data_IF_197817297649
#
_entry.id   IF_197817297649
#
_cell.length_a   1.000
_cell.length_b   1.000
_cell.length_c   1.000
_cell.angle_alpha   90.00
_cell.angle_beta   90.00
_cell.angle_gamma   90.00
#
_symmetry.space_group_name_H-M   'P 1'
#
loop_
_entity.id
_entity.type
_entity.pdbx_description
1 polymer ?
#
# COMPACT_ATOMS: atom_id res chain seq x y z
N UNK A 1 31.16 -9.26 -23.02
CA UNK A 1 30.49 -8.95 -21.71
C UNK A 1 29.67 -7.92 -21.26
N UNK A 2 28.15 -7.59 -21.69
CA UNK A 2 27.33 -6.47 -21.40
C UNK A 2 27.59 -5.65 -20.25
N UNK A 3 28.38 -4.66 -19.66
CA UNK A 3 27.72 -4.49 -18.23
C UNK A 3 27.06 -3.39 -18.57
N UNK A 4 25.69 -3.63 -17.65
CA UNK A 4 24.58 -3.34 -17.41
C UNK A 4 24.35 -1.78 -17.86
N UNK A 5 23.56 -1.22 -19.28
CA UNK A 5 22.93 -0.34 -19.17
C UNK A 5 21.96 0.37 -18.15
N UNK A 6 22.54 1.72 -17.52
CA UNK A 6 22.38 2.61 -16.54
C UNK A 6 20.53 3.03 -16.82
N UNK A 7 19.88 2.45 -16.32
CA UNK A 7 18.27 2.07 -15.71
C UNK A 7 18.16 3.87 -15.51
N UNK A 8 17.51 4.43 -16.55
CA UNK A 8 17.00 6.25 -14.96
C UNK A 8 15.49 5.66 -15.00
N UNK A 9 14.94 6.53 -13.62
CA UNK A 9 14.14 6.07 -13.14
C UNK A 9 13.09 7.67 -13.56
N UNK A 10 11.83 7.24 -14.33
CA UNK A 10 11.25 8.26 -14.71
C UNK A 10 10.70 9.01 -13.59
N UNK A 11 10.43 10.48 -13.59
CA UNK A 11 10.14 11.16 -12.52
C UNK A 11 8.41 10.54 -12.02
N UNK A 12 7.91 10.73 -11.32
CA UNK A 12 6.71 9.95 -10.53
C UNK A 12 5.50 11.04 -11.23
N UNK A 13 5.91 12.43 -11.84
CA UNK A 13 4.82 13.28 -12.44
C UNK A 13 4.80 12.97 -13.84
N UNK A 14 5.90 12.34 -14.94
CA UNK A 14 5.63 11.55 -15.67
C UNK A 14 4.71 10.54 -15.99
N UNK A 15 4.74 9.98 -14.99
CA UNK A 15 4.46 8.55 -14.77
C UNK A 15 2.65 9.05 -14.49
N UNK A 16 2.33 9.70 -13.90
CA UNK A 16 0.77 10.14 -13.30
C UNK A 16 0.61 11.18 -14.99
N UNK A 17 1.35 11.63 -15.56
CA UNK A 17 1.14 12.16 -16.82
C UNK A 17 0.42 10.51 -18.28
N UNK A 18 1.50 9.76 -18.33
CA UNK A 18 1.12 9.02 -19.07
C UNK A 18 -0.02 8.01 -18.77
N UNK A 19 -0.61 7.81 -17.13
CA UNK A 19 -1.37 7.45 -16.96
C UNK A 19 -3.04 7.82 -17.13
N UNK A 20 -3.05 9.41 -17.18
CA UNK A 20 -3.68 10.45 -17.59
C UNK A 20 -4.42 11.27 -16.46
N UNK A 21 -2.95 10.82 -15.01
CA UNK A 21 -3.79 10.74 -13.69
C UNK A 21 -3.55 12.00 -13.64
N UNK A 22 -4.45 13.29 -13.81
CA UNK A 22 -4.79 14.77 -13.30
C UNK A 22 -4.90 14.70 -11.56
N UNK A 23 -3.94 15.67 -11.00
CA UNK A 23 -4.64 15.46 -9.50
C UNK A 23 -6.00 15.56 -9.25
N UNK A 24 -6.85 15.76 -9.97
CA UNK A 24 -8.46 15.97 -10.10
C UNK A 24 -8.83 14.85 -10.51
N UNK A 25 -8.46 13.73 -11.49
CA UNK A 25 -8.47 12.45 -11.28
C UNK A 25 -8.49 11.96 -10.14
N UNK A 26 -7.49 12.11 -9.40
CA UNK A 26 -7.38 11.48 -7.81
C UNK A 26 -8.81 11.33 -7.13
N UNK A 27 -8.90 12.98 -7.20
CA UNK A 27 -10.38 13.15 -6.26
C UNK A 27 -11.61 12.34 -6.76
N UNK A 28 -11.87 12.08 -7.89
CA UNK A 28 -12.51 11.82 -9.07
C UNK A 28 -12.88 9.85 -8.76
N UNK A 29 -11.22 9.64 -8.55
CA UNK A 29 -11.47 7.99 -9.05
C UNK A 29 -11.84 7.41 -7.23
N UNK A 30 -11.42 8.32 -6.50
CA UNK A 30 -11.91 8.18 -4.91
C UNK A 30 -13.40 8.30 -4.60
N UNK A 31 -14.08 8.92 -5.86
CA UNK A 31 -15.76 8.96 -5.35
C UNK A 31 -16.30 8.38 -6.30
N UNK A 32 -15.91 8.13 -7.37
CA UNK A 32 -16.67 6.96 -8.78
C UNK A 32 -16.40 6.08 -8.41
N UNK A 33 -15.72 4.78 -7.57
CA UNK A 33 -15.89 3.51 -6.76
C UNK A 33 -17.24 2.97 -6.55
N UNK A 34 -17.70 4.02 -5.87
CA UNK A 34 -19.07 4.30 -4.98
C UNK A 34 -20.31 3.49 -5.71
N UNK A 35 -20.50 4.14 -7.23
CA UNK A 35 -21.27 4.44 -8.06
C UNK A 35 -21.70 3.89 -9.36
N UNK A 36 -20.55 3.02 -9.80
CA UNK A 36 -20.75 2.70 -10.50
C UNK A 36 -21.44 0.65 -10.79
N UNK A 37 -22.43 0.76 -10.52
CA UNK A 37 -23.17 -0.67 -10.32
C UNK A 37 -23.29 -1.07 -11.92
N UNK A 38 -23.12 -2.44 -12.48
CA UNK A 38 -23.30 -3.11 -13.12
C UNK A 38 -24.87 -3.30 -13.83
N UNK A 39 -24.62 -2.80 -15.16
CA UNK A 39 -25.87 -2.97 -16.08
C UNK A 39 -24.69 -3.01 -17.24
N UNK A 40 -24.35 -4.02 -17.72
CA UNK A 40 -23.99 -4.67 -19.19
C UNK A 40 -24.28 -6.02 -19.20
N UNK A 41 -25.51 -6.08 -19.72
CA UNK A 41 -26.24 -7.11 -19.68
C UNK A 41 -26.55 -7.86 -21.19
N UNK A 42 -26.10 -8.50 -21.82
CA UNK A 42 -26.71 -9.83 -22.85
C UNK A 42 -27.08 -9.52 -24.32
N UNK A 43 -26.75 -10.37 -25.33
CA UNK A 43 -27.76 -10.48 -26.42
C UNK A 43 -26.49 -10.80 -27.73
N UNK A 44 -26.64 -11.98 -28.40
CA UNK A 44 -27.01 -11.90 -29.53
C UNK A 44 -25.48 -11.90 -30.83
N UNK A 45 -25.26 -12.07 -31.56
CA UNK A 45 -25.71 -13.53 -33.01
C UNK A 45 -24.31 -14.06 -32.81
N UNK A 46 -23.78 -14.98 -33.51
CA UNK A 46 -24.53 -16.13 -34.16
C UNK A 46 -23.96 -17.39 -34.69
N UNK A 47 -24.81 -18.42 -35.19
CA UNK A 47 -24.14 -19.74 -35.90
C UNK A 47 -24.66 -21.10 -35.60
N UNK A 48 -25.73 -21.72 -36.58
CA UNK A 48 -26.02 -22.98 -36.65
C UNK A 48 -25.53 -23.72 -37.14
N UNK A 49 -25.56 -24.97 -37.63
CA UNK A 49 -25.54 -25.96 -38.49
C UNK A 49 -23.85 -26.20 -39.04
N UNK A 50 -23.48 -27.40 -39.17
CA UNK A 50 -24.20 -28.91 -38.71
C UNK A 50 -23.02 -30.11 -38.98
N UNK A 51 -23.16 -30.98 -38.10
CA UNK A 51 -22.05 -32.01 -38.76
C UNK A 51 -22.86 -33.25 -38.95
N UNK A 52 -21.86 -34.07 -40.30
CA UNK A 52 -22.70 -34.61 -40.72
C UNK A 52 -21.21 -35.71 -40.74
N UNK A 53 -21.17 -36.90 -39.70
CA UNK A 53 -20.50 -38.05 -39.81
C UNK A 53 -20.43 -38.91 -40.55
N UNK A 54 -19.69 -39.25 -41.30
CA UNK A 54 -19.76 -40.43 -42.44
C UNK A 54 -18.30 -41.48 -42.54
N UNK A 55 -18.24 -42.14 -41.78
CA UNK A 55 -17.63 -42.96 -40.69
C UNK A 55 -17.30 -44.33 -42.17
N UNK A 56 -16.63 -44.24 -43.40
CA UNK A 56 -16.28 -45.10 -43.94
C UNK A 56 -14.38 -46.11 -43.45
N UNK A 57 -14.76 -47.16 -43.06
CA UNK A 57 -13.62 -48.02 -42.46
C UNK A 57 -13.18 -48.73 -44.01
N UNK A 58 -12.40 -48.68 -44.40
CA UNK A 58 -11.30 -49.27 -45.46
C UNK A 58 -10.14 -49.79 -44.86
N UNK A 59 -10.13 -51.05 -44.15
CA UNK A 59 -8.44 -51.68 -43.57
C UNK A 59 -7.99 -52.12 -44.78
N UNK A 60 -6.97 -51.71 -45.75
CA UNK A 60 -6.33 -52.91 -46.80
C UNK A 60 -4.87 -52.42 -46.90
N UNK A 61 -3.92 -53.30 -46.61
CA UNK A 61 -2.86 -53.31 -46.75
C UNK A 61 -2.44 -52.49 -48.06
N UNK A 62 -0.75 -51.97 -47.77
CA UNK A 62 0.20 -52.09 -48.42
C UNK A 62 1.23 -50.54 -48.05
N UNK A 63 2.45 -51.00 -48.44
CA UNK A 63 3.95 -49.70 -48.55
C UNK A 63 3.53 -48.79 -49.76
N UNK A 64 2.56 -48.22 -50.05
CA UNK A 64 2.20 -47.86 -50.91
C UNK A 64 2.72 -46.07 -50.43
N UNK A 65 3.30 -45.47 -51.08
CA UNK A 65 3.46 -43.75 -50.81
C UNK A 65 2.75 -43.12 -50.81
N UNK A 66 1.44 -42.81 -49.80
CA UNK A 66 0.69 -41.69 -49.79
C UNK A 66 0.94 -41.06 -50.54
N UNK A 67 -0.05 -40.27 -51.10
CA UNK A 67 -0.21 -39.20 -51.78
C UNK A 67 -1.30 -37.86 -51.45
N UNK A 68 -0.94 -36.62 -51.48
CA UNK A 68 -1.61 -35.57 -50.81
C UNK A 68 -2.08 -35.55 -49.39
N UNK A 69 -2.62 -34.91 -48.86
CA UNK A 69 -2.91 -34.34 -47.62
C UNK A 69 -4.06 -35.27 -46.55
N UNK A 70 -4.50 -36.17 -46.66
CA UNK A 70 -5.04 -37.73 -46.31
C UNK A 70 -4.86 -38.05 -45.47
N UNK A 71 -3.36 -38.01 -45.12
CA UNK A 71 -2.65 -38.87 -44.29
C UNK A 71 -1.73 -38.26 -43.29
N UNK A 72 -2.47 -36.37 -43.36
CA UNK A 72 -1.68 -35.85 -42.46
C UNK A 72 -2.41 -35.61 -41.82
N UNK A 73 -2.02 -36.03 -40.22
CA UNK A 73 -3.16 -36.18 -38.52
C UNK A 73 -2.69 -34.55 -38.71
N UNK A 74 -4.18 -34.13 -38.31
CA UNK A 74 -4.84 -32.31 -38.07
C UNK A 74 -4.24 -32.21 -36.82
N UNK A 75 -3.84 -31.46 -36.74
CA UNK A 75 -2.74 -30.46 -35.33
C UNK A 75 -3.58 -29.63 -35.29
N UNK A 76 -4.94 -29.48 -34.32
CA UNK A 76 -5.32 -28.46 -33.73
C UNK A 76 -4.81 -27.56 -32.25
N UNK A 77 -4.34 -26.66 -32.45
CA UNK A 77 -4.07 -25.77 -31.18
C UNK A 77 -4.87 -25.51 -30.29
N UNK A 78 -5.02 -26.12 -28.97
CA UNK A 78 -6.15 -26.37 -28.48
C UNK A 78 -6.91 -25.10 -27.85
N UNK A 79 -5.68 -23.69 -27.98
CA UNK A 79 -6.21 -22.51 -27.15
C UNK A 79 -6.75 -21.38 -28.16
N UNK A 80 -7.10 -22.39 -29.90
CA UNK A 80 -7.23 -21.92 -31.22
C UNK A 80 -9.11 -21.90 -31.46
N UNK A 81 -9.18 -23.35 -30.61
CA UNK A 81 -10.78 -23.77 -30.87
C UNK A 81 -11.32 -23.19 -29.43
N UNK A 82 -12.41 -22.56 -29.93
CA UNK A 82 -13.71 -22.55 -29.20
C UNK A 82 -14.31 -23.54 -28.61
N UNK A 83 -13.76 -24.22 -27.90
CA UNK A 83 -14.46 -25.24 -27.48
C UNK A 83 -15.19 -25.00 -26.48
N UNK A 84 -16.31 -25.56 -26.27
CA UNK A 84 -18.00 -25.23 -25.70
C UNK A 84 -17.34 -24.89 -24.05
N UNK A 85 -17.51 -23.43 -23.65
CA UNK A 85 -17.09 -23.06 -23.04
C UNK A 85 -16.86 -24.45 -21.45
N UNK A 86 -15.90 -24.50 -21.37
CA UNK A 86 -15.96 -25.34 -20.00
C UNK A 86 -16.10 -24.15 -18.60
N UNK A 87 -17.07 -24.16 -17.73
CA UNK A 87 -17.69 -23.84 -17.27
C UNK A 87 -16.80 -23.62 -15.85
N UNK A 88 -16.52 -22.05 -15.79
CA UNK A 88 -15.49 -21.63 -14.68
C UNK A 88 -16.05 -22.32 -12.88
N UNK A 89 -15.09 -23.09 -12.36
CA UNK A 89 -15.51 -24.36 -11.25
C UNK A 89 -16.10 -23.05 -9.99
N UNK A 90 -16.92 -23.68 -9.72
CA UNK A 90 -17.53 -22.91 -8.36
C UNK A 90 -16.05 -22.38 -7.62
N UNK A 91 -15.00 -22.89 -7.23
CA UNK A 91 -14.02 -22.31 -6.71
C UNK A 91 -13.52 -20.93 -7.71
N UNK A 92 -13.04 -21.19 -8.92
CA UNK A 92 -12.69 -20.30 -9.67
C UNK A 92 -13.68 -19.21 -10.31
N UNK A 93 -15.32 -19.15 -9.99
CA UNK A 93 -16.02 -18.04 -9.85
C UNK A 93 -15.62 -17.40 -8.21
N UNK A 94 -15.75 -18.14 -7.28
CA UNK A 94 -15.69 -17.52 -5.85
C UNK A 94 -14.73 -16.26 -5.74
N UNK A 95 -13.15 -17.02 -6.35
CA UNK A 95 -11.69 -16.09 -6.36
C UNK A 95 -12.07 -15.39 -7.33
N UNK A 96 -12.51 -15.08 -8.57
CA UNK A 96 -13.05 -14.10 -9.34
C UNK A 96 -13.67 -12.77 -8.88
N UNK A 97 -15.16 -13.26 -8.30
CA UNK A 97 -15.72 -12.92 -7.42
C UNK A 97 -14.94 -11.95 -6.09
N UNK A 98 -14.06 -12.65 -5.43
CA UNK A 98 -13.24 -11.99 -4.12
C UNK A 98 -12.07 -10.82 -5.00
N UNK A 99 -11.69 -11.30 -5.93
CA UNK A 99 -10.35 -10.57 -7.06
C UNK A 99 -10.95 -9.34 -7.19
N UNK A 100 -12.03 -9.37 -7.64
CA UNK A 100 -13.00 -8.17 -8.62
C UNK A 100 -13.81 -7.17 -7.44
N UNK A 101 -14.02 -7.66 -6.38
CA UNK A 101 -14.72 -6.54 -4.65
C UNK A 101 -13.69 -6.29 -4.44
N UNK A 102 -14.25 -5.07 -3.77
CA UNK A 102 -13.47 -4.09 -2.90
C UNK A 102 -13.52 -4.96 -1.98
N UNK A 103 -12.33 -4.83 -0.98
CA UNK A 103 -11.82 -5.57 -0.07
C UNK A 103 -12.58 -4.86 1.20
N UNK A 104 -12.67 -3.66 1.31
CA UNK A 104 -14.05 -3.03 2.29
C UNK A 104 -15.37 -3.35 2.62
N UNK A 105 -15.82 -4.18 0.92
CA UNK A 105 -17.00 -5.09 1.35
C UNK A 105 -16.91 -6.30 1.22
N UNK A 106 -16.04 -7.19 1.48
CA UNK A 106 -15.57 -8.11 1.85
C UNK A 106 -15.72 -8.85 3.50
N UNK A 107 -15.54 -7.45 3.95
CA UNK A 107 -15.22 -7.09 5.54
C UNK A 107 -16.61 -7.23 6.15
N UNK A 108 -16.92 -8.44 7.13
CA UNK A 108 -18.27 -8.22 8.32
C UNK A 108 -18.11 -6.85 8.85
N UNK A 109 -19.58 -6.49 9.07
CA UNK A 109 -19.76 -5.63 10.18
C UNK A 109 -18.90 -5.09 11.42
N UNK A 110 -19.00 -6.19 11.70
CA UNK A 110 -18.02 -6.55 13.15
C UNK A 110 -16.79 -6.50 12.76
N UNK A 111 -15.61 -6.52 11.87
CA UNK A 111 -14.82 -6.50 11.11
C UNK A 111 -14.11 -5.24 10.95
N UNK A 112 -15.34 -4.78 10.67
CA UNK A 112 -15.51 -3.03 9.79
C UNK A 112 -15.19 -2.05 10.68
N UNK A 113 -16.08 -2.25 12.13
CA UNK A 113 -16.24 -1.68 13.31
C UNK A 113 -15.00 -1.88 14.00
N UNK A 114 -14.27 -2.88 14.18
CA UNK A 114 -12.91 -3.62 14.83
C UNK A 114 -12.17 -2.29 14.25
N UNK A 115 -11.71 -1.85 12.66
CA UNK A 115 -10.75 -2.17 12.28
C UNK A 115 -11.05 0.01 12.26
N UNK A 116 -12.34 0.28 12.02
CA UNK A 116 -12.74 1.72 13.09
C UNK A 116 -11.92 2.33 14.29
N UNK A 117 -13.05 1.13 14.95
CA UNK A 117 -12.18 1.64 16.57
C UNK A 117 -10.42 1.19 16.32
N UNK A 118 -9.88 0.75 15.64
CA UNK A 118 -8.42 0.48 16.10
C UNK A 118 -7.38 1.88 15.06
N UNK A 119 -8.46 2.04 14.36
CA UNK A 119 -7.64 3.83 13.40
C UNK A 119 -8.73 4.81 14.23
N UNK A 120 -9.34 4.85 15.38
CA UNK A 120 -9.75 5.73 16.45
C UNK A 120 -8.53 5.86 17.61
N UNK A 121 -8.26 4.57 17.53
CA UNK A 121 -7.08 4.44 18.90
C UNK A 121 -5.64 4.91 18.16
N UNK A 122 -5.57 4.97 17.07
CA UNK A 122 -4.22 5.43 16.41
C UNK A 122 -4.50 6.85 16.25
N UNK A 123 -5.46 7.28 15.82
CA UNK A 123 -5.52 9.11 16.01
C UNK A 123 -5.83 9.56 17.51
N UNK A 124 -6.14 9.02 18.52
CA UNK A 124 -6.04 9.43 19.98
C UNK A 124 -4.57 9.68 20.37
N UNK A 125 -3.99 8.60 19.93
CA UNK A 125 -2.51 8.43 20.26
C UNK A 125 -1.78 9.52 19.98
N UNK A 126 -1.99 9.66 18.53
CA UNK A 126 -1.04 10.65 17.58
C UNK A 126 -1.35 12.04 18.36
N UNK A 127 -2.97 12.58 18.29
CA UNK A 127 -2.79 13.49 19.41
C UNK A 127 -2.32 14.24 20.29
N UNK A 128 -2.77 12.97 21.27
CA UNK A 128 -2.07 12.94 22.85
C UNK A 128 -0.50 13.26 22.66
N UNK A 129 0.37 12.56 21.60
CA UNK A 129 2.08 12.65 21.01
C UNK A 129 2.30 13.99 20.93
N UNK A 130 1.10 14.76 20.03
CA UNK A 130 1.37 15.95 19.25
C UNK A 130 1.36 17.05 20.20
N UNK A 131 -0.15 17.10 21.14
CA UNK A 131 -0.45 17.61 22.72
C UNK A 131 1.08 17.54 23.68
N UNK A 132 1.26 16.32 24.06
CA UNK A 132 2.86 16.53 25.08
C UNK A 132 3.99 17.20 24.10
N UNK A 133 3.73 17.16 22.82
CA UNK A 133 5.00 17.91 22.42
C UNK A 133 4.60 19.23 22.24
N UNK A 134 3.65 19.87 21.56
CA UNK A 134 3.26 21.06 21.76
C UNK A 134 3.69 21.56 23.50
N UNK A 135 3.15 21.30 24.53
CA UNK A 135 2.93 21.42 25.81
C UNK A 135 4.84 21.83 26.08
N UNK A 136 5.37 20.08 25.44
CA UNK A 136 6.93 20.61 25.79
C UNK A 136 7.66 21.50 25.35
N UNK A 137 7.56 21.93 24.12
CA UNK A 137 8.15 22.75 23.74
C UNK A 137 7.02 24.07 24.63
N UNK A 138 6.06 24.61 24.49
CA UNK A 138 5.47 25.69 25.37
C UNK A 138 6.24 26.35 26.60
N UNK A 139 6.15 25.21 27.40
CA UNK A 139 7.48 24.95 28.50
C UNK A 139 9.01 25.71 28.46
N UNK A 140 9.22 24.59 27.30
CA UNK A 140 10.89 25.14 27.44
C UNK A 140 10.84 26.60 27.19
N UNK A 141 10.02 26.47 25.98
CA UNK A 141 9.99 28.46 25.53
C UNK A 141 9.41 29.45 26.81
N UNK A 142 8.34 29.12 27.80
CA UNK A 142 8.71 29.98 28.79
C UNK A 142 9.45 29.85 29.54
N UNK A 143 10.01 28.74 30.26
CA UNK A 143 11.53 29.00 30.66
C UNK A 143 12.38 29.75 30.02
N UNK A 144 12.39 29.67 29.13
CA UNK A 144 13.47 30.39 27.97
C UNK A 144 13.33 31.88 28.31
N UNK A 145 11.79 32.18 28.32
CA UNK A 145 11.74 33.35 28.80
C UNK A 145 12.22 33.89 29.95
N UNK A 146 11.75 33.09 30.71
CA UNK A 146 11.59 32.99 31.92
C UNK A 146 13.01 33.59 32.31
N UNK A 147 13.95 32.94 31.94
CA UNK A 147 15.60 33.08 32.19
C UNK A 147 16.27 34.00 31.03
N UNK A 148 15.46 34.46 30.11
CA UNK A 148 15.90 35.46 29.92
C UNK A 148 15.63 37.06 30.19
N UNK A 149 14.05 37.12 30.80
CA UNK A 149 13.61 38.04 31.50
C UNK A 149 14.57 38.49 32.87
N UNK A 150 14.75 36.94 33.53
CA UNK A 150 15.45 37.67 34.88
C UNK A 150 17.02 37.72 33.84
N UNK A 151 17.88 37.20 33.56
CA UNK A 151 19.31 38.25 33.09
C UNK A 151 19.10 39.64 32.39
N UNK A 152 17.57 39.90 31.77
CA UNK A 152 17.88 41.52 31.45
C UNK A 152 17.65 41.88 32.95
N UNK A 153 16.36 42.11 33.45
CA UNK A 153 16.55 42.57 35.15
C UNK A 153 18.04 42.55 35.61
N UNK A 154 18.95 41.60 35.75
CA UNK A 154 20.24 41.77 36.24
C UNK A 154 21.28 42.89 35.95
N UNK A 155 21.04 42.62 34.26
CA UNK A 155 21.91 43.84 33.83
C UNK A 155 21.57 45.45 34.36
N UNK A 156 20.01 45.74 34.83
CA UNK A 156 19.66 47.01 34.74
C UNK A 156 20.01 47.69 35.97
N UNK A 157 20.65 46.97 37.10
CA UNK A 157 20.70 46.97 38.21
C UNK A 157 22.02 48.10 38.07
N UNK A 158 21.70 49.59 38.52
CA UNK A 158 23.27 50.79 38.44
C UNK A 158 23.95 50.53 39.48
N UNK A 159 25.30 50.00 39.22
CA UNK A 159 25.96 49.89 40.33
C UNK A 159 26.61 51.25 41.05
N UNK A 160 25.86 51.30 42.47
CA UNK A 160 26.64 51.86 43.36
C UNK A 160 27.73 51.23 43.98
N UNK A 161 28.89 52.14 43.70
CA UNK A 161 30.38 51.57 44.04
C UNK A 161 30.68 51.48 45.58
N UNK A 162 30.10 50.30 46.40
CA UNK A 162 31.14 49.50 47.38
C UNK A 162 31.19 48.36 47.51
N UNK A 163 32.19 47.97 47.96
CA UNK A 163 33.32 48.25 48.56
C UNK A 163 34.13 47.01 49.06
N UNK A 164 35.12 47.12 49.19
CA UNK A 164 35.98 45.85 50.15
C UNK A 164 35.88 44.41 49.80
N UNK A 165 37.11 43.83 49.12
CA UNK A 165 38.12 42.51 49.55
C UNK A 165 36.84 40.87 49.90
N UNK A 166 36.84 40.03 49.19
CA UNK A 166 38.31 39.15 49.08
C UNK A 166 37.17 37.98 50.14
N UNK A 167 36.86 37.18 49.12
CA UNK A 167 37.46 35.52 49.58
C UNK A 167 37.17 34.73 48.42
N UNK A 168 37.97 33.47 48.08
CA UNK A 168 38.12 33.02 47.10
C UNK A 168 37.39 31.44 47.25
N UNK A 169 37.33 30.49 46.10
CA UNK A 169 36.73 29.17 46.35
C UNK A 169 36.12 29.01 45.41
N UNK A 170 36.14 28.02 44.62
CA UNK A 170 37.06 26.90 43.99
C UNK A 170 35.99 26.37 42.67
N UNK A 171 36.42 25.86 41.86
CA UNK A 171 36.14 25.75 40.51
C UNK A 171 35.25 24.37 40.83
N UNK A 172 34.25 23.78 39.99
CA UNK A 172 33.49 21.85 39.68
C UNK A 172 33.05 22.17 38.76
N UNK A 173 33.75 21.80 37.81
CA UNK A 173 33.48 21.12 36.57
C UNK A 173 32.46 20.08 37.01
N UNK A 174 30.85 19.84 35.96
CA UNK A 174 30.44 18.65 36.46
C UNK A 174 29.44 18.38 34.84
N UNK A 175 30.83 17.95 33.96
CA UNK A 175 30.10 16.96 32.70
C UNK A 175 28.82 15.93 33.22
N UNK A 176 28.18 16.05 32.23
CA UNK A 176 26.78 15.22 32.26
C UNK A 176 26.65 14.61 30.80
N UNK A 177 26.84 13.87 30.25
CA UNK A 177 26.52 13.46 28.91
C UNK A 177 25.13 12.23 29.45
N UNK A 178 24.21 12.82 28.95
CA UNK A 178 23.33 11.59 29.27
C UNK A 178 23.08 10.97 27.14
N UNK A 179 23.72 9.79 26.93
CA UNK A 179 23.76 9.16 25.92
C UNK A 179 22.19 8.32 26.10
N UNK A 180 20.77 8.42 25.75
CA UNK A 180 19.79 7.68 26.02
C UNK A 180 19.30 6.76 24.94
N UNK A 181 20.59 6.01 24.68
CA UNK A 181 19.96 4.81 24.02
C UNK A 181 19.23 4.26 24.66
N UNK A 182 18.25 3.81 24.01
CA UNK A 182 16.86 2.48 24.08
C UNK A 182 16.14 2.61 22.92
N UNK A 183 16.83 1.49 22.05
CA UNK A 183 15.54 1.01 21.34
C UNK A 183 14.82 -0.20 22.31
N UNK A 184 13.08 -0.42 22.08
CA UNK A 184 12.55 -1.44 22.62
C UNK A 184 11.95 -1.99 21.40
N UNK A 185 13.00 -2.95 21.15
CA UNK A 185 11.90 -4.14 20.81
C UNK A 185 11.55 -5.35 21.70
N UNK A 186 10.63 -5.35 21.78
CA UNK A 186 9.87 -6.78 22.73
C UNK A 186 8.67 -6.30 22.46
N UNK A 187 7.44 -7.22 22.40
CA UNK A 187 7.57 -8.59 22.02
C UNK A 187 5.88 -8.79 21.41
N UNK A 188 5.67 -9.79 20.43
CA UNK A 188 4.26 -10.18 20.28
C UNK A 188 3.98 -11.30 21.11
N UNK A 189 3.33 -10.56 21.95
CA UNK A 189 1.87 -11.80 22.56
C UNK A 189 1.19 -12.26 21.17
N UNK A 190 0.88 -13.19 20.91
CA UNK A 190 -0.10 -14.15 20.45
C UNK A 190 -1.18 -14.49 21.41
N UNK A 191 -1.86 -14.70 21.61
CA UNK A 191 -2.81 -15.40 22.73
C UNK A 191 -4.27 -15.78 21.87
N UNK A 192 -3.83 -16.95 21.02
CA UNK A 192 -5.20 -17.45 20.66
C UNK A 192 -5.28 -18.16 21.97
N UNK A 193 -7.18 -18.58 22.04
CA UNK A 193 -7.71 -19.31 23.10
C UNK A 193 -8.75 -19.54 22.57
N UNK A 194 -9.29 -21.29 22.55
CA UNK A 194 -10.14 -21.85 22.58
C UNK A 194 -11.06 -21.24 20.99
#
# INVERSE_FOLDING_TARGET
>A
MHKGRTRKFTAPEEIDRQLGISKEAESSLNKTIHDKNINDTETDDDDEEEEEEEDEDDEEDTSERHKGVSHLIEVCNPNRIKSKTVAPSRKEIAASIKATTDPIKLLSETELAANIARLQLVRKERELAAQKLEQEKQAREAQRAATAAAKRTSQTKPQQKSGRSGKQHTNSNKEHQTVNQRNNINSSEITDDN
#
